data_IF_114084151387
#
_entry.id   IF_114084151387
#
_cell.length_a   1.000
_cell.length_b   1.000
_cell.length_c   1.000
_cell.angle_alpha   90.00
_cell.angle_beta   90.00
_cell.angle_gamma   90.00
#
_symmetry.space_group_name_H-M   'P 1'
#
loop_
_entity.id
_entity.type
_entity.pdbx_description
1 polymer ?
#
# COMPACT_ATOMS: atom_id res chain seq x y z
N UNK A 1 23.69 22.14 -1.00
CA UNK A 1 23.65 21.05 -0.88
C UNK A 1 22.55 20.67 0.38
N UNK A 2 23.13 20.94 1.44
CA UNK A 2 22.96 20.69 2.70
C UNK A 2 21.27 21.52 2.77
N UNK A 3 21.42 22.57 2.63
CA UNK A 3 20.43 23.59 2.92
C UNK A 3 18.68 22.78 1.86
N UNK A 4 19.36 22.50 0.96
CA UNK A 4 18.24 21.50 -0.31
C UNK A 4 17.53 20.64 -0.08
N UNK A 5 18.10 19.53 1.07
CA UNK A 5 18.31 18.40 1.58
C UNK A 5 16.94 18.80 2.62
N UNK A 6 17.80 19.62 3.54
CA UNK A 6 16.73 19.69 4.70
C UNK A 6 15.38 20.69 4.16
N UNK A 7 15.16 21.43 3.35
CA UNK A 7 14.12 21.81 2.93
C UNK A 7 13.42 20.82 1.92
N UNK A 8 13.69 19.77 1.53
CA UNK A 8 13.19 19.28 1.06
C UNK A 8 12.61 17.77 2.16
N UNK A 9 13.46 17.45 3.26
CA UNK A 9 12.63 16.54 4.36
C UNK A 9 11.88 17.61 5.38
N UNK A 10 11.84 19.12 5.33
CA UNK A 10 10.92 19.31 5.92
C UNK A 10 9.56 19.50 4.76
N UNK A 11 9.81 19.56 3.57
CA UNK A 11 8.60 19.47 2.70
C UNK A 11 7.47 17.95 3.17
N UNK A 12 8.36 17.14 2.51
CA UNK A 12 8.37 15.77 3.23
C UNK A 12 7.62 15.53 4.17
N UNK A 13 8.08 15.99 5.62
CA UNK A 13 7.50 15.97 6.50
C UNK A 13 5.67 16.67 6.30
N UNK A 14 5.91 17.74 6.17
CA UNK A 14 4.66 18.40 6.65
C UNK A 14 3.56 17.84 5.18
N UNK A 15 3.89 17.37 4.18
CA UNK A 15 3.01 16.87 3.27
C UNK A 15 2.64 15.46 3.89
N UNK A 16 2.97 14.61 4.34
CA UNK A 16 3.50 13.16 5.36
C UNK A 16 2.07 13.89 6.18
N UNK A 17 2.35 14.68 7.25
CA UNK A 17 1.22 15.30 8.41
C UNK A 17 -0.18 15.65 7.43
N UNK A 18 -0.24 16.62 6.64
CA UNK A 18 -1.22 16.73 6.17
C UNK A 18 -1.65 16.05 5.59
N UNK A 19 -1.39 14.72 4.76
CA UNK A 19 -1.73 13.49 3.98
C UNK A 19 -2.56 12.49 4.80
N UNK A 20 -1.91 12.37 6.15
CA UNK A 20 -2.50 11.46 7.17
C UNK A 20 -3.47 12.29 8.12
N UNK A 21 -3.97 13.36 8.10
CA UNK A 21 -4.75 14.23 8.54
C UNK A 21 -5.89 13.67 7.56
N UNK A 22 -5.67 14.29 6.57
CA UNK A 22 -6.93 14.51 5.77
C UNK A 22 -7.45 12.73 5.56
N UNK A 23 -6.48 11.98 4.91
CA UNK A 23 -6.80 10.54 5.02
C UNK A 23 -8.06 9.82 6.64
N UNK A 24 -6.81 10.43 7.81
CA UNK A 24 -7.82 10.05 9.09
C UNK A 24 -9.26 10.81 9.01
N UNK A 25 -9.30 11.59 8.76
CA UNK A 25 -10.63 12.68 8.70
C UNK A 25 -11.46 11.76 7.35
N UNK A 26 -11.20 11.54 6.00
CA UNK A 26 -12.24 11.07 5.87
C UNK A 26 -12.53 9.61 6.28
N UNK A 27 -11.67 8.88 6.60
CA UNK A 27 -11.70 7.37 7.21
C UNK A 27 -13.23 7.61 8.16
N UNK A 28 -12.98 8.81 8.53
CA UNK A 28 -14.49 9.20 10.41
C UNK A 28 -15.23 9.39 9.00
N UNK A 29 -15.48 9.99 8.50
CA UNK A 29 -16.89 10.09 7.51
C UNK A 29 -17.12 9.75 6.72
N UNK A 30 -16.56 7.96 6.61
CA UNK A 30 -17.43 7.13 6.10
C UNK A 30 -18.59 6.49 7.00
N UNK A 31 -19.97 6.27 6.27
CA UNK A 31 -21.58 6.04 7.04
C UNK A 31 -20.71 4.34 7.53
N UNK A 32 -21.59 4.84 9.12
CA UNK A 32 -20.92 2.95 9.77
C UNK A 32 -20.27 3.61 11.24
N UNK A 33 -20.49 2.88 12.00
CA UNK A 33 -19.62 3.05 13.14
C UNK A 33 -18.67 1.52 13.67
N UNK A 34 -17.66 2.00 13.93
CA UNK A 34 -16.53 1.04 14.14
C UNK A 34 -17.22 0.47 15.57
N UNK A 35 -17.87 0.71 16.26
CA UNK A 35 -17.98 -0.04 17.60
C UNK A 35 -19.03 -1.22 17.38
N UNK A 36 -19.84 -0.90 16.63
CA UNK A 36 -20.90 -1.61 15.74
C UNK A 36 -20.26 -2.59 15.11
N UNK A 37 -19.78 -2.73 14.78
CA UNK A 37 -18.60 -3.60 13.73
C UNK A 37 -18.00 -3.92 14.52
N UNK A 38 -17.32 -3.82 15.35
CA UNK A 38 -16.69 -4.55 16.87
C UNK A 38 -17.35 -5.45 17.71
N UNK A 39 -18.45 -4.73 17.63
CA UNK A 39 -19.38 -5.65 19.35
C UNK A 39 -19.89 -6.84 18.34
N UNK A 40 -20.32 -8.09 19.22
CA UNK A 40 -21.07 -9.04 18.76
C UNK A 40 -22.51 -8.77 18.02
N UNK A 41 -23.00 -9.69 17.13
CA UNK A 41 -23.55 -9.47 16.30
C UNK A 41 -25.50 -9.02 17.40
N UNK A 42 -25.27 -9.43 18.44
CA UNK A 42 -26.81 -9.65 19.35
C UNK A 42 -25.93 -8.36 20.45
N UNK A 43 -25.35 -7.78 20.47
CA UNK A 43 -24.56 -6.78 21.43
C UNK A 43 -25.85 -5.56 21.80
N UNK A 44 -26.17 -5.59 22.70
CA UNK A 44 -27.11 -4.49 23.68
C UNK A 44 -26.49 -2.85 23.58
N UNK A 45 -27.33 -2.01 23.08
CA UNK A 45 -26.87 -0.71 23.16
C UNK A 45 -26.20 0.04 24.22
N UNK A 46 -25.48 -0.55 25.21
CA UNK A 46 -25.10 -0.43 26.30
C UNK A 46 -23.79 -1.54 25.78
N UNK A 47 -23.60 -2.42 25.23
CA UNK A 47 -22.55 -2.85 24.93
C UNK A 47 -21.41 -2.11 23.68
N UNK A 48 -22.31 -1.88 22.75
CA UNK A 48 -21.55 -1.10 21.61
C UNK A 48 -21.30 0.34 22.39
N UNK A 49 -22.29 1.06 23.43
CA UNK A 49 -21.59 2.25 23.80
C UNK A 49 -20.27 2.19 24.81
N UNK A 50 -20.44 0.68 25.23
CA UNK A 50 -18.96 0.57 25.95
C UNK A 50 -17.60 0.26 24.98
N UNK A 51 -17.88 -0.20 24.18
CA UNK A 51 -16.93 -0.56 23.20
C UNK A 51 -16.56 0.33 22.10
N UNK A 52 -17.68 1.46 22.26
CA UNK A 52 -17.31 3.10 21.53
C UNK A 52 -16.54 4.03 22.48
N UNK A 53 -16.76 3.72 23.88
CA UNK A 53 -15.81 4.43 24.74
C UNK A 53 -14.65 3.92 25.16
N UNK A 54 -14.10 2.11 25.01
CA UNK A 54 -12.92 1.67 24.56
C UNK A 54 -12.17 2.18 23.55
N UNK A 55 -12.70 2.52 22.67
CA UNK A 55 -12.43 2.66 21.00
C UNK A 55 -11.74 4.44 20.98
N UNK A 56 -12.14 4.89 22.35
CA UNK A 56 -11.95 6.53 21.94
C UNK A 56 -12.84 7.55 21.30
N UNK A 57 -13.93 6.03 20.63
CA UNK A 57 -14.90 7.50 19.39
C UNK A 57 -15.50 8.65 19.72
N UNK A 58 -15.59 8.63 21.20
CA UNK A 58 -16.60 9.81 21.88
C UNK A 58 -15.43 11.00 22.15
N UNK A 59 -14.12 10.58 22.08
CA UNK A 59 -13.38 12.15 21.98
C UNK A 59 -13.03 12.55 20.66
N UNK A 60 -12.85 14.01 20.77
CA UNK A 60 -12.83 15.01 20.11
C UNK A 60 -11.84 14.31 18.75
N UNK A 61 -12.16 14.92 17.44
CA UNK A 61 -11.07 14.31 16.32
C UNK A 61 -9.54 14.63 16.45
N UNK A 62 -9.30 15.61 16.84
CA UNK A 62 -8.09 15.73 16.62
C UNK A 62 -6.92 14.79 17.76
N UNK A 63 -7.63 14.21 19.43
CA UNK A 63 -7.57 13.46 20.33
C UNK A 63 -7.24 12.44 19.54
N UNK A 64 -8.57 11.82 19.14
CA UNK A 64 -8.19 10.95 18.70
C UNK A 64 -7.13 10.65 17.79
N UNK A 65 -6.68 11.80 16.46
CA UNK A 65 -5.67 11.66 15.82
C UNK A 65 -4.35 11.48 16.61
N UNK A 66 -4.33 12.28 17.43
CA UNK A 66 -3.24 12.62 18.30
C UNK A 66 -2.53 10.89 18.66
N UNK A 67 -3.68 10.07 19.78
CA UNK A 67 -3.57 9.18 19.90
C UNK A 67 -3.31 7.90 19.21
N UNK A 68 -4.03 8.07 17.80
CA UNK A 68 -3.49 7.27 16.67
C UNK A 68 -2.26 7.40 16.24
N UNK A 69 -1.42 8.61 16.28
CA UNK A 69 -0.19 8.67 15.75
C UNK A 69 0.54 8.41 16.71
N UNK A 70 0.33 8.89 17.94
CA UNK A 70 1.72 8.29 18.81
C UNK A 70 1.68 6.64 19.17
N UNK A 71 0.70 6.14 18.90
CA UNK A 71 0.59 4.66 18.59
C UNK A 71 0.91 3.74 17.80
N UNK A 72 0.95 4.62 16.59
CA UNK A 72 1.49 4.28 15.18
C UNK A 72 3.06 4.08 15.15
N UNK A 73 3.38 5.52 16.02
CA UNK A 73 5.28 5.18 16.83
C UNK A 73 5.85 4.41 17.51
N UNK A 74 4.64 4.02 18.26
CA UNK A 74 5.08 2.95 19.15
C UNK A 74 5.14 1.38 18.45
N UNK A 75 4.48 1.56 16.96
CA UNK A 75 4.65 0.44 15.95
C UNK A 75 3.19 -0.28 16.93
N UNK A 76 1.79 0.04 17.47
CA UNK A 76 0.58 -0.26 17.17
C UNK A 76 0.01 0.15 16.02
N UNK A 77 -0.28 -0.74 15.76
CA UNK A 77 -1.48 -0.08 14.21
C UNK A 77 -3.30 -0.17 14.54
N UNK A 78 -3.09 -0.64 15.58
CA UNK A 78 -4.99 -0.99 16.62
C UNK A 78 -5.19 -2.71 15.53
N UNK A 79 -6.48 -2.68 16.10
CA UNK A 79 -7.31 -3.64 15.25
C UNK A 79 -8.23 -3.43 14.20
N UNK A 80 -8.50 -4.53 12.86
CA UNK A 80 -9.33 -4.21 12.22
C UNK A 80 -10.59 -4.57 12.39
N UNK A 81 -11.18 -3.76 12.01
CA UNK A 81 -12.79 -3.40 12.30
C UNK A 81 -13.35 -4.84 11.86
N UNK A 82 -13.08 -5.46 10.69
CA UNK A 82 -13.72 -6.33 10.14
C UNK A 82 -12.87 -7.43 9.76
N UNK A 83 -11.32 -7.89 10.49
CA UNK A 83 -11.06 -9.15 10.48
C UNK A 83 -11.07 -9.29 12.36
N UNK A 84 -11.46 -8.27 12.93
CA UNK A 84 -10.61 -8.48 14.58
C UNK A 84 -9.31 -8.82 14.76
N UNK A 85 -8.16 -8.87 14.00
CA UNK A 85 -6.84 -9.13 14.17
C UNK A 85 -6.15 -7.83 14.12
N UNK A 86 -4.86 -7.91 14.80
CA UNK A 86 -4.35 -6.61 14.68
C UNK A 86 -3.36 -6.79 13.47
N UNK A 87 -3.89 -5.17 13.23
CA UNK A 87 -2.89 -4.51 11.77
C UNK A 87 -1.97 -4.64 11.27
N UNK A 88 -0.88 -4.81 12.58
CA UNK A 88 0.48 -5.18 12.35
C UNK A 88 0.85 -6.78 12.03
N UNK A 89 -0.23 -7.54 12.09
CA UNK A 89 0.13 -8.73 11.67
C UNK A 89 -0.53 -8.94 9.77
N UNK A 90 -2.33 -7.98 9.68
CA UNK A 90 -2.36 -8.20 8.49
C UNK A 90 -1.00 -7.46 7.63
N UNK A 91 -0.30 -6.33 8.12
CA UNK A 91 0.67 -5.52 7.39
C UNK A 91 1.76 -6.29 7.05
N UNK A 92 2.20 -7.55 8.05
CA UNK A 92 3.51 -8.22 7.84
C UNK A 92 2.76 -9.84 6.87
N UNK A 93 1.69 -9.92 7.27
CA UNK A 93 1.49 -11.27 6.01
C UNK A 93 1.30 -10.58 4.18
N UNK A 94 0.79 -9.25 4.07
CA UNK A 94 0.64 -8.67 2.74
C UNK A 94 2.11 -7.97 2.28
N UNK A 95 2.97 -7.41 3.24
CA UNK A 95 3.95 -7.05 3.00
C UNK A 95 5.46 -7.97 2.48
N UNK A 96 5.22 -8.64 2.94
CA UNK A 96 6.52 -9.71 2.87
C UNK A 96 6.64 -10.52 1.93
N UNK A 97 5.27 -10.86 1.35
CA UNK A 97 4.86 -11.27 -0.36
C UNK A 97 4.96 -10.65 -0.82
N UNK A 98 4.78 -8.69 -0.89
CA UNK A 98 5.04 -8.11 -2.07
C UNK A 98 6.21 -7.84 -2.23
N UNK A 99 6.99 -7.44 -1.07
CA UNK A 99 8.48 -7.15 -1.07
C UNK A 99 9.40 -8.39 -1.80
N UNK A 100 8.82 -9.68 -1.63
CA UNK A 100 9.30 -10.60 -2.76
C UNK A 100 9.06 -10.53 -4.12
N UNK A 101 8.00 -10.25 -4.59
CA UNK A 101 7.64 -10.57 -5.49
C UNK A 101 8.16 -9.48 -6.22
N UNK A 102 8.14 -8.02 -5.30
CA UNK A 102 8.85 -6.58 -6.09
C UNK A 102 10.23 -6.47 -6.66
N UNK A 103 11.04 -7.69 -5.13
CA UNK A 103 12.06 -7.76 -5.38
C UNK A 103 12.91 -8.20 -6.89
N UNK A 104 11.82 -9.41 -6.67
CA UNK A 104 11.81 -10.04 -7.94
C UNK A 104 11.78 -10.13 -9.46
N UNK A 105 10.62 -9.29 -9.38
CA UNK A 105 10.44 -8.19 -10.63
C UNK A 105 11.55 -7.45 -11.05
N UNK A 106 11.87 -6.66 -9.91
CA UNK A 106 12.93 -5.49 -10.21
C UNK A 106 14.51 -6.23 -10.81
N UNK A 107 14.51 -7.47 -9.69
CA UNK A 107 15.94 -8.22 -10.64
C UNK A 107 15.84 -8.75 -11.81
N UNK A 108 14.61 -9.33 -12.29
CA UNK A 108 14.55 -9.80 -13.79
C UNK A 108 14.24 -8.38 -14.92
N UNK A 109 13.72 -7.00 -14.03
CA UNK A 109 14.08 -6.18 -15.16
C UNK A 109 15.08 -5.88 -15.78
N UNK A 110 15.92 -5.73 -14.52
CA UNK A 110 17.23 -5.38 -14.16
C UNK A 110 18.44 -6.39 -15.43
N UNK A 111 18.00 -7.83 -15.49
CA UNK A 111 18.69 -8.91 -15.82
C UNK A 111 18.72 -9.04 -16.74
N UNK A 112 17.38 -8.82 -17.68
CA UNK A 112 16.71 -9.04 -18.75
C UNK A 112 16.49 -7.40 -19.64
N UNK A 113 15.92 -6.57 -18.82
CA UNK A 113 15.87 -5.39 -19.48
C UNK A 113 16.53 -4.53 -20.07
N UNK A 114 17.56 -4.49 -18.52
CA UNK A 114 18.77 -3.49 -19.35
C UNK A 114 19.74 -3.75 -20.29
N UNK A 115 20.21 -5.20 -19.90
CA UNK A 115 20.62 -5.80 -21.02
C UNK A 115 20.14 -5.68 -22.96
N UNK A 116 18.81 -6.02 -22.97
CA UNK A 116 18.31 -5.52 -24.37
C UNK A 116 18.12 -4.01 -24.83
N UNK A 117 17.77 -3.15 -23.80
CA UNK A 117 17.94 -1.63 -23.79
C UNK A 117 19.46 -1.48 -24.25
N UNK A 118 20.26 -1.89 -23.44
CA UNK A 118 21.79 -1.25 -23.97
C UNK A 118 22.21 -2.11 -25.17
N UNK A 119 21.59 -3.07 -25.65
CA UNK A 119 22.20 -3.92 -27.44
C UNK A 119 21.21 -2.96 -28.10
N UNK A 120 19.92 -2.93 -28.08
CA UNK A 120 18.83 -1.94 -28.83
C UNK A 120 19.54 -0.43 -29.39
N UNK A 121 20.18 -0.10 -28.01
CA UNK A 121 20.65 1.66 -28.21
C UNK A 121 21.70 1.45 -28.76
N UNK A 122 23.11 0.76 -28.86
CA UNK A 122 24.12 0.25 -29.28
C UNK A 122 23.43 0.14 -30.87
N UNK A 123 22.60 -0.08 -31.68
CA UNK A 123 22.27 -0.10 -32.99
C UNK A 123 20.93 0.23 -33.27
N UNK A 124 20.66 1.58 -32.93
CA UNK A 124 19.50 1.88 -33.95
C UNK A 124 18.94 1.16 -35.19
N UNK A 125 17.94 0.92 -35.00
CA UNK A 125 17.15 0.56 -36.42
C UNK A 125 18.13 -1.27 -36.78
N UNK A 126 18.67 -1.54 -35.98
CA UNK A 126 19.13 -3.11 -35.89
C UNK A 126 17.87 -4.12 -35.51
N UNK A 127 18.13 -5.23 -35.69
CA UNK A 127 17.37 -5.97 -35.30
C UNK A 127 16.67 -6.24 -33.83
N UNK A 128 18.02 -6.34 -33.10
CA UNK A 128 17.72 -6.23 -31.40
C UNK A 128 16.76 -5.14 -31.11
N UNK A 129 17.01 -3.63 -31.97
CA UNK A 129 16.28 -2.52 -31.72
C UNK A 129 14.44 -3.02 -32.17
N UNK A 130 14.51 -3.50 -33.14
CA UNK A 130 13.06 -3.75 -33.85
C UNK A 130 11.84 -4.87 -32.73
N UNK A 131 13.01 -5.67 -32.17
CA UNK A 131 12.79 -6.73 -30.91
C UNK A 131 12.46 -5.86 -29.94
N UNK A 132 12.77 -4.92 -29.57
CA UNK A 132 13.10 -4.41 -28.33
C UNK A 132 11.58 -3.49 -28.15
N UNK A 133 11.42 -2.56 -29.24
CA UNK A 133 10.60 -1.66 -29.91
C UNK A 133 9.39 -2.41 -30.11
N UNK A 134 9.26 -3.84 -30.69
CA UNK A 134 7.16 -4.28 -30.79
C UNK A 134 7.47 -5.17 -29.31
N UNK A 135 8.31 -5.75 -28.30
CA UNK A 135 8.09 -6.05 -27.30
C UNK A 135 7.35 -5.24 -26.41
N UNK A 136 7.97 -4.03 -26.58
CA UNK A 136 7.54 -3.02 -25.42
C UNK A 136 6.03 -2.32 -25.94
N UNK A 137 5.91 -2.29 -27.39
CA UNK A 137 4.50 -2.09 -27.71
C UNK A 137 3.50 -2.93 -26.99
N UNK A 138 4.22 -4.36 -27.44
CA UNK A 138 3.14 -5.31 -27.18
C UNK A 138 2.73 -5.18 -25.95
N UNK A 139 3.34 -5.20 -25.25
CA UNK A 139 3.36 -5.30 -23.32
C UNK A 139 2.76 -4.13 -23.09
N UNK A 140 2.63 -2.79 -23.71
CA UNK A 140 2.13 -1.50 -23.13
C UNK A 140 0.78 -1.77 -23.64
N UNK A 141 0.19 -2.46 -24.55
CA UNK A 141 -1.20 -2.56 -25.21
C UNK A 141 -1.94 -4.11 -24.43
N UNK A 142 -1.05 -4.79 -23.19
CA UNK A 142 -1.78 -5.59 -22.82
C UNK A 142 -1.78 -4.95 -21.79
N UNK A 143 -3.16 -5.09 -20.93
CA UNK A 143 -3.28 -4.76 -19.54
C UNK A 143 -2.31 -5.88 -18.33
N UNK A 144 -1.86 -5.00 -17.46
CA UNK A 144 -0.87 -5.95 -16.80
C UNK A 144 -1.73 -6.99 -15.81
N UNK A 145 -2.79 -7.03 -15.27
CA UNK A 145 -3.71 -8.12 -14.82
C UNK A 145 -4.04 -8.89 -15.97
N UNK A 146 -3.77 -9.14 -17.25
CA UNK A 146 -4.28 -10.05 -18.46
C UNK A 146 -2.56 -10.97 -17.92
N UNK A 147 -1.70 -9.94 -18.40
CA UNK A 147 -0.44 -10.51 -17.99
C UNK A 147 -0.33 -11.68 -17.09
N UNK A 148 -0.64 -11.10 -16.22
CA UNK A 148 -0.62 -11.71 -14.40
C UNK A 148 -1.17 -12.67 -14.60
N UNK A 149 -2.38 -13.05 -15.17
CA UNK A 149 -3.39 -13.82 -15.21
C UNK A 149 -2.62 -15.38 -16.66
N UNK A 150 -2.35 -14.60 -17.48
CA UNK A 150 -1.37 -15.50 -18.20
C UNK A 150 -0.27 -16.02 -17.57
N UNK A 151 0.75 -15.87 -17.08
CA UNK A 151 1.73 -15.95 -15.97
C UNK A 151 1.49 -17.33 -14.78
N UNK A 152 0.15 -16.83 -14.39
CA UNK A 152 -0.54 -17.66 -13.40
C UNK A 152 -0.74 -18.94 -13.61
N UNK A 153 -1.69 -18.87 -14.55
CA UNK A 153 -2.51 -20.10 -15.23
C UNK A 153 -1.41 -20.73 -16.46
N UNK A 154 -0.22 -19.90 -16.84
CA UNK A 154 0.69 -21.29 -17.07
C UNK A 154 1.75 -21.98 -16.08
N UNK A 155 2.08 -21.11 -15.14
CA UNK A 155 2.59 -22.04 -13.71
C UNK A 155 1.04 -23.12 -13.37
N UNK A 156 -0.04 -22.87 -13.07
CA UNK A 156 -0.53 -24.10 -12.94
C UNK A 156 -0.53 -25.16 -13.48
N UNK A 157 -0.16 -25.22 -14.94
CA UNK A 157 0.17 -26.28 -15.60
C UNK A 157 1.38 -27.06 -16.18
N UNK A 158 2.24 -26.22 -15.21
CA UNK A 158 3.63 -27.04 -15.01
C UNK A 158 3.19 -27.87 -13.34
#
# INVERSE_FOLDING_TARGET
MGQYIVNRLGQTVLVIILSSMIIFSLVRLIPGDPAELMAPEDASIEEVAAVREELGLNDPLYTQYISWVSDAFNGDFGKSYIKNLPVRDLLKSAVIPTLEIAVAGYLFAFLVGLPIGIFAGLKPGGIADYFATIFTISTLGIPNFILGLLLLLSLIHI
#
